data_IF_394852364140
#
_entry.id   IF_394852364140
#
_cell.length_a   1.000
_cell.length_b   1.000
_cell.length_c   1.000
_cell.angle_alpha   90.00
_cell.angle_beta   90.00
_cell.angle_gamma   90.00
#
_symmetry.space_group_name_H-M   'P 1'
#
loop_
_entity.id
_entity.type
_entity.pdbx_description
1 polymer ?
#
# COMPACT_ATOMS: atom_id res chain seq x y z
N UNK A 1 6.58 -8.84 28.24
CA UNK A 1 6.57 -7.37 28.74
C UNK A 1 5.74 -7.51 30.40
N UNK A 2 5.92 -6.82 31.10
CA UNK A 2 6.39 -5.93 31.49
C UNK A 2 7.22 -6.03 32.46
N UNK A 3 8.51 -5.00 33.02
CA UNK A 3 8.67 -4.12 34.04
C UNK A 3 8.12 -2.92 34.57
N UNK A 4 7.45 -1.76 33.67
CA UNK A 4 7.08 -1.00 33.62
C UNK A 4 5.40 -0.58 33.37
N UNK A 5 4.55 -1.34 33.15
CA UNK A 5 3.33 -0.90 32.70
C UNK A 5 2.47 0.55 33.29
N UNK A 6 2.71 1.06 33.98
CA UNK A 6 1.93 2.34 34.60
C UNK A 6 3.27 3.60 34.63
N UNK A 7 4.68 3.20 35.26
CA UNK A 7 5.81 3.99 35.82
C UNK A 7 5.55 5.42 34.98
N UNK A 8 5.94 4.91 33.45
CA UNK A 8 5.67 6.55 32.34
C UNK A 8 4.42 7.52 33.08
N UNK A 9 3.18 6.56 32.87
CA UNK A 9 1.60 7.55 32.75
C UNK A 9 1.90 8.28 34.33
N UNK A 10 2.25 7.62 35.63
CA UNK A 10 2.45 7.90 36.63
C UNK A 10 3.83 9.09 36.91
N UNK A 11 4.77 8.63 36.09
CA UNK A 11 5.87 9.87 36.30
C UNK A 11 5.41 11.23 35.95
N UNK A 12 4.86 10.92 34.21
CA UNK A 12 4.08 12.19 33.80
C UNK A 12 3.37 13.10 34.42
N UNK A 13 2.57 12.79 35.64
CA UNK A 13 1.58 12.59 36.57
C UNK A 13 2.05 13.61 37.57
N UNK A 14 3.32 13.20 37.66
CA UNK A 14 4.29 13.46 38.88
C UNK A 14 5.12 14.96 38.37
N UNK A 15 5.06 15.09 37.16
CA UNK A 15 5.91 16.08 36.54
C UNK A 15 4.96 17.62 35.88
N UNK A 16 3.80 16.92 35.74
CA UNK A 16 2.84 17.91 35.68
C UNK A 16 2.04 18.77 36.82
N UNK A 17 2.11 17.74 37.68
CA UNK A 17 1.85 18.32 39.36
C UNK A 17 2.77 18.80 39.61
N UNK A 18 4.07 18.61 39.50
CA UNK A 18 5.18 19.50 40.15
C UNK A 18 5.40 20.74 39.18
N UNK A 19 5.19 21.16 37.74
CA UNK A 19 5.00 22.32 37.15
C UNK A 19 3.85 23.30 37.28
N UNK A 20 3.07 22.47 37.32
CA UNK A 20 1.72 23.55 37.06
C UNK A 20 0.63 23.48 38.99
N UNK A 21 1.46 22.78 39.84
CA UNK A 21 0.36 22.33 40.86
C UNK A 21 -1.07 21.85 40.69
N UNK A 22 -2.04 22.05 41.12
CA UNK A 22 -3.49 21.05 41.15
C UNK A 22 -3.90 21.39 39.84
N UNK A 23 -3.63 22.63 38.98
CA UNK A 23 -3.78 22.30 36.96
C UNK A 23 -3.11 21.56 36.73
N UNK A 24 -2.09 20.91 36.69
CA UNK A 24 -1.14 19.56 36.30
C UNK A 24 -2.24 18.47 36.29
N UNK A 25 -3.03 18.27 37.56
CA UNK A 25 -3.81 17.36 37.21
C UNK A 25 -4.85 17.26 35.76
N UNK A 26 -5.38 18.37 35.54
CA UNK A 26 -6.52 18.14 34.87
C UNK A 26 -5.45 18.24 33.36
N UNK A 27 -4.38 18.88 33.12
CA UNK A 27 -3.35 19.12 31.90
C UNK A 27 -3.51 17.35 31.72
N UNK A 28 -2.86 16.80 32.73
CA UNK A 28 -2.67 15.03 32.60
C UNK A 28 -4.09 13.99 32.08
N UNK A 29 -4.68 14.42 33.05
CA UNK A 29 -6.50 14.22 32.68
C UNK A 29 -6.90 14.30 31.43
N UNK A 30 -6.74 15.38 30.42
CA UNK A 30 -6.97 15.92 28.97
C UNK A 30 -6.30 15.06 28.35
N UNK A 31 -4.74 14.80 28.58
CA UNK A 31 -3.75 14.40 27.65
C UNK A 31 -3.72 12.91 27.52
N UNK A 32 -4.44 12.44 29.02
CA UNK A 32 -4.92 10.93 28.81
C UNK A 32 -6.27 10.01 27.89
N UNK A 33 -7.04 11.57 28.06
CA UNK A 33 -8.47 11.28 27.32
C UNK A 33 -8.31 11.96 26.18
N UNK A 34 -7.34 12.91 25.47
CA UNK A 34 -7.02 13.09 24.31
C UNK A 34 -6.83 11.86 22.96
N UNK A 35 -6.09 10.88 23.64
CA UNK A 35 -4.96 9.80 22.98
C UNK A 35 -6.32 9.23 22.33
N UNK A 36 -7.14 8.23 23.29
CA UNK A 36 -8.42 7.57 22.99
C UNK A 36 -9.24 7.76 22.46
N UNK A 37 -9.69 9.20 22.53
CA UNK A 37 -10.75 9.44 21.91
C UNK A 37 -10.29 10.19 20.22
N UNK A 38 -9.13 10.46 19.89
CA UNK A 38 -9.06 11.10 18.70
C UNK A 38 -8.42 10.09 17.85
N UNK A 39 -7.40 10.09 18.42
CA UNK A 39 -6.38 8.94 17.82
C UNK A 39 -7.49 7.92 17.75
N UNK A 40 -7.28 6.70 18.38
CA UNK A 40 -8.41 5.46 18.37
C UNK A 40 -9.74 5.57 17.98
N UNK A 41 -10.53 6.83 18.32
CA UNK A 41 -11.48 6.99 18.10
C UNK A 41 -11.80 8.36 16.44
N UNK A 42 -11.74 8.97 16.68
CA UNK A 42 -12.06 9.87 15.57
C UNK A 42 -11.08 9.91 14.11
N UNK A 43 -9.67 9.95 14.45
CA UNK A 43 -8.67 9.34 13.79
C UNK A 43 -8.77 7.94 12.58
N UNK A 44 -9.09 6.62 13.62
CA UNK A 44 -9.10 5.41 13.22
C UNK A 44 -10.49 5.36 12.32
N UNK A 45 -11.33 6.13 12.57
CA UNK A 45 -12.63 6.09 11.85
C UNK A 45 -12.45 6.86 10.88
N UNK A 46 -11.92 8.17 10.34
CA UNK A 46 -11.86 8.67 9.22
C UNK A 46 -10.68 7.91 8.59
N UNK A 47 -9.76 7.23 9.14
CA UNK A 47 -8.53 6.28 8.04
C UNK A 47 -9.52 4.95 7.55
N UNK A 48 -10.39 4.94 7.97
CA UNK A 48 -11.14 3.89 7.04
C UNK A 48 -11.93 4.13 6.26
N UNK A 49 -12.47 5.65 6.50
CA UNK A 49 -13.44 6.43 5.65
C UNK A 49 -13.10 7.12 4.88
N UNK A 50 -12.14 7.76 4.93
CA UNK A 50 -11.57 8.88 3.96
C UNK A 50 -9.92 8.82 3.46
N UNK A 51 -9.47 8.70 2.36
CA UNK A 51 -8.32 9.38 2.22
C UNK A 51 -7.75 8.30 0.99
N UNK A 52 -6.26 8.27 0.78
CA UNK A 52 -5.40 7.50 0.14
C UNK A 52 -5.14 6.29 -0.08
N UNK A 53 -4.93 5.54 -0.71
CA UNK A 53 -4.29 3.80 -0.21
C UNK A 53 -3.29 3.40 -1.39
N UNK A 54 -2.12 2.97 -0.77
CA UNK A 54 -0.69 2.33 -1.78
C UNK A 54 -1.04 1.39 -2.01
N UNK A 55 -1.66 0.83 -0.99
CA UNK A 55 -1.85 -0.82 -1.21
C UNK A 55 -3.07 -1.55 -1.38
N UNK A 56 -3.49 -2.41 -1.93
CA UNK A 56 -4.76 -3.73 -1.63
C UNK A 56 -4.71 -3.90 -0.16
N UNK A 57 -4.79 -3.22 0.92
CA UNK A 57 -4.71 -3.92 1.56
C UNK A 57 -6.41 -4.87 2.20
N UNK A 58 -6.56 -6.27 3.01
CA UNK A 58 -7.80 -6.58 3.14
C UNK A 58 -9.09 -5.71 3.67
N UNK A 59 -8.77 -4.68 4.81
CA UNK A 59 -9.36 -3.79 5.45
C UNK A 59 -9.84 -2.34 4.77
N UNK A 60 -10.32 -1.79 4.96
CA UNK A 60 -10.27 -0.54 4.43
C UNK A 60 -9.80 1.04 5.17
N UNK A 61 -8.64 0.27 6.05
CA UNK A 61 -7.22 1.66 6.15
C UNK A 61 -6.89 2.31 4.73
N UNK A 62 -7.07 3.72 5.21
CA UNK A 62 -6.39 4.81 4.07
C UNK A 62 -5.57 5.48 4.75
N UNK A 63 -4.36 6.35 3.94
CA UNK A 63 -3.87 7.25 4.05
C UNK A 63 -4.37 8.76 4.34
N UNK A 64 -4.05 9.31 5.34
CA UNK A 64 -4.73 10.74 5.30
C UNK A 64 -3.63 11.95 6.08
N UNK A 65 -2.35 11.90 4.89
CA UNK A 65 -1.24 12.55 5.13
C UNK A 65 -1.87 14.13 4.73
N UNK A 66 -1.43 14.91 4.92
CA UNK A 66 -0.34 14.95 5.70
C UNK A 66 -0.75 15.76 7.72
N UNK A 67 -1.77 15.52 8.25
CA UNK A 67 -2.28 15.47 9.83
C UNK A 67 -1.19 15.16 10.48
N UNK A 68 -0.09 14.22 10.38
CA UNK A 68 0.67 13.71 11.20
C UNK A 68 0.91 13.93 12.74
N UNK A 69 1.03 16.05 12.38
CA UNK A 69 1.71 16.11 13.46
C UNK A 69 0.40 16.15 14.24
N UNK A 70 -0.92 16.41 14.02
CA UNK A 70 -1.61 16.63 14.86
C UNK A 70 -2.15 15.40 15.42
N UNK A 71 -2.40 14.60 14.95
CA UNK A 71 -2.80 12.81 15.28
C UNK A 71 -1.71 12.06 16.01
N UNK A 72 -0.65 12.55 16.13
CA UNK A 72 0.77 11.80 16.44
C UNK A 72 1.30 10.68 15.88
N UNK A 73 0.87 10.72 14.87
CA UNK A 73 1.56 10.01 13.57
C UNK A 73 0.63 8.68 13.04
N UNK A 74 -0.95 8.68 13.12
CA UNK A 74 -1.44 7.94 13.02
C UNK A 74 -2.49 8.08 11.48
N UNK A 75 -1.24 8.85 11.08
CA UNK A 75 -2.01 9.44 9.35
C UNK A 75 -1.93 8.04 8.47
N UNK A 76 -0.93 7.22 8.49
CA UNK A 76 -0.34 6.21 7.56
C UNK A 76 -1.13 4.54 7.53
N UNK A 77 -2.25 4.57 7.64
CA UNK A 77 -3.06 3.30 8.25
C UNK A 77 -2.52 2.32 7.29
N UNK A 78 -2.69 2.92 5.93
CA UNK A 78 -2.67 1.62 4.57
C UNK A 78 -1.43 1.13 4.59
N UNK A 79 -0.45 2.09 5.14
CA UNK A 79 0.67 1.39 5.07
C UNK A 79 1.16 0.56 6.32
N UNK A 80 0.59 1.11 7.53
CA UNK A 80 0.52 0.34 8.42
C UNK A 80 0.42 -0.77 8.71
N UNK A 81 -1.12 -1.54 7.88
CA UNK A 81 -1.76 -2.03 8.33
C UNK A 81 -1.66 -3.31 6.66
N UNK A 82 -0.77 -2.77 5.20
CA UNK A 82 0.31 -3.50 5.20
C UNK A 82 1.52 -3.91 5.44
N UNK A 83 1.97 -3.68 6.53
CA UNK A 83 3.10 -4.17 6.93
C UNK A 83 3.65 -3.70 8.44
N UNK A 84 2.49 -4.47 8.78
CA UNK A 84 2.34 -4.48 10.59
C UNK A 84 3.56 -4.46 11.31
N UNK A 85 4.83 -5.04 11.13
CA UNK A 85 5.80 -5.50 11.58
C UNK A 85 7.02 -4.21 11.23
N UNK A 86 6.70 -3.06 10.53
CA UNK A 86 7.33 -2.00 9.80
C UNK A 86 7.38 -1.13 10.87
N UNK A 87 9.19 -0.75 11.53
CA UNK A 87 8.95 0.21 12.39
C UNK A 87 8.67 1.82 11.77
N UNK A 88 8.81 1.56 10.22
CA UNK A 88 8.37 3.05 9.50
C UNK A 88 7.10 2.77 8.91
N UNK A 89 6.41 3.58 8.91
CA UNK A 89 4.77 3.61 8.16
C UNK A 89 4.69 4.88 6.88
N UNK A 90 6.10 5.62 6.71
CA UNK A 90 6.29 6.40 5.27
C UNK A 90 6.50 4.86 4.49
N UNK A 91 6.07 5.13 3.14
CA UNK A 91 6.55 4.12 1.79
C UNK A 91 7.06 5.33 0.74
N UNK A 92 5.85 6.46 0.58
CA UNK A 92 6.04 7.42 -0.36
C UNK A 92 6.82 9.11 -0.15
N UNK A 93 8.08 9.48 -0.68
CA UNK A 93 8.19 10.44 -0.61
C UNK A 93 7.80 11.56 0.50
N UNK A 94 6.99 11.74 -0.54
CA UNK A 94 6.20 13.07 0.03
C UNK A 94 5.00 12.48 1.69
N UNK A 95 4.97 11.30 2.24
CA UNK A 95 4.58 10.78 3.57
C UNK A 95 5.43 11.48 4.59
N UNK A 96 4.68 12.32 4.88
CA UNK A 96 5.48 12.43 7.06
C UNK A 96 4.80 11.10 7.84
N UNK A 97 6.05 10.85 8.62
CA UNK A 97 6.13 10.13 9.68
C UNK A 97 6.89 10.49 10.53
N UNK A 98 6.11 10.87 11.51
CA UNK A 98 6.73 11.45 12.84
C UNK A 98 7.06 10.51 13.54
N UNK A 99 6.50 9.03 13.65
CA UNK A 99 6.38 8.20 14.87
C UNK A 99 8.43 7.66 13.66
N UNK A 100 8.74 7.95 12.53
CA UNK A 100 9.99 7.81 12.26
C UNK A 100 11.00 8.33 12.35
N UNK A 101 10.54 9.99 12.98
CA UNK A 101 11.49 10.73 13.26
C UNK A 101 11.66 10.74 14.49
N UNK A 102 11.23 9.95 15.67
CA UNK A 102 11.03 9.77 16.60
C UNK A 102 11.86 8.80 16.52
N UNK A 103 11.75 8.07 16.43
CA UNK A 103 13.10 6.34 15.97
C UNK A 103 13.96 6.60 14.88
N UNK A 104 14.05 7.49 14.08
CA UNK A 104 15.77 7.97 13.71
C UNK A 104 16.37 8.63 14.96
N UNK A 105 15.58 9.38 15.89
CA UNK A 105 16.12 10.16 16.91
C UNK A 105 17.04 9.08 18.24
N UNK A 106 15.94 8.27 18.34
CA UNK A 106 16.13 7.35 19.57
C UNK A 106 17.20 6.59 18.70
N UNK A 107 17.52 6.00 17.98
CA UNK A 107 18.67 5.42 16.79
C UNK A 107 20.16 6.28 17.42
N UNK A 108 19.70 7.59 16.81
CA UNK A 108 21.24 8.66 17.12
C UNK A 108 21.57 8.56 18.50
N UNK A 109 21.15 8.37 19.22
CA UNK A 109 21.42 8.50 20.24
C UNK A 109 21.87 7.03 21.14
N UNK A 110 21.63 5.81 20.27
CA UNK A 110 21.72 4.28 20.73
C UNK A 110 20.69 3.71 21.39
N UNK A 111 19.34 4.30 21.75
CA UNK A 111 18.23 3.87 22.57
C UNK A 111 17.25 2.80 21.69
N UNK A 112 17.66 2.97 20.38
CA UNK A 112 16.73 1.84 19.77
C UNK A 112 17.21 1.59 18.76
N UNK A 113 17.31 0.25 17.88
CA UNK A 113 17.41 -0.74 16.49
C UNK A 113 15.99 -0.79 16.21
N UNK A 114 16.48 -0.52 15.12
CA UNK A 114 14.86 -0.62 13.68
C UNK A 114 15.32 -1.91 13.38
N UNK A 115 14.24 -2.89 13.58
CA UNK A 115 14.42 -4.49 13.02
C UNK A 115 14.09 -4.59 11.59
N UNK A 116 13.16 -3.89 11.44
CA UNK A 116 12.14 -4.14 9.57
C UNK A 116 11.84 -3.00 9.38
N UNK A 117 11.80 -2.20 8.38
CA UNK A 117 11.16 -0.87 7.23
C UNK A 117 10.47 -2.18 6.47
N UNK A 118 9.76 -0.98 5.37
CA UNK A 118 8.43 -1.32 4.38
C UNK A 118 9.99 -2.29 3.32
N UNK A 119 9.85 -3.52 2.95
CA UNK A 119 10.34 -4.49 2.27
C UNK A 119 10.39 -3.46 0.82
N UNK A 120 11.24 -3.88 0.17
CA UNK A 120 11.96 -2.81 -1.07
C UNK A 120 12.11 -3.76 -2.24
N UNK A 121 11.06 -4.10 -3.00
CA UNK A 121 11.79 -5.30 -4.10
C UNK A 121 13.30 -4.79 -4.81
N UNK A 122 14.09 -5.79 -4.43
CA UNK A 122 15.56 -5.77 -4.97
C UNK A 122 15.02 -6.34 -6.92
N UNK A 123 15.94 -5.35 -7.55
CA UNK A 123 15.84 -5.91 -9.00
C UNK A 123 17.53 -6.30 -9.23
N UNK A 124 17.72 -7.36 -9.94
CA UNK A 124 18.76 -7.39 -10.65
C UNK A 124 18.89 -7.50 -12.24
N UNK A 125 19.89 -8.66 -12.32
CA UNK A 125 19.72 -8.66 -13.83
C UNK A 125 18.36 -9.55 -14.54
N UNK A 126 17.80 -9.78 -15.57
CA UNK A 126 16.95 -9.98 -15.99
C UNK A 126 17.17 -11.52 -16.08
N UNK A 127 16.69 -12.28 -15.41
CA UNK A 127 16.56 -14.00 -15.91
C UNK A 127 15.83 -14.59 -16.97
N UNK A 128 16.48 -15.69 -17.39
CA UNK A 128 15.73 -16.19 -18.64
C UNK A 128 14.43 -16.29 -18.79
N UNK A 129 14.38 -17.27 -17.01
CA UNK A 129 13.54 -18.11 -16.63
C UNK A 129 13.00 -17.13 -15.01
N UNK A 130 11.61 -17.53 -14.66
CA UNK A 130 10.71 -17.08 -13.29
C UNK A 130 11.12 -18.15 -12.68
N UNK A 131 12.28 -18.60 -11.89
CA UNK A 131 12.58 -19.92 -11.36
C UNK A 131 11.83 -19.45 -9.41
N UNK A 132 11.79 -20.54 -8.78
CA UNK A 132 11.65 -20.47 -7.68
C UNK A 132 12.33 -19.09 -6.78
N UNK A 133 13.16 -18.46 -6.98
CA UNK A 133 13.78 -17.63 -5.94
C UNK A 133 12.97 -16.77 -6.57
N UNK A 134 13.21 -16.30 -7.90
CA UNK A 134 12.04 -15.35 -8.03
C UNK A 134 10.70 -15.19 -7.68
N UNK A 135 9.89 -16.49 -7.72
CA UNK A 135 8.89 -16.73 -7.03
C UNK A 135 8.62 -15.78 -5.40
N UNK A 136 9.74 -16.38 -4.41
CA UNK A 136 10.02 -16.31 -3.38
C UNK A 136 10.11 -14.57 -3.18
N UNK A 137 11.31 -14.00 -3.93
CA UNK A 137 10.91 -12.70 -4.21
C UNK A 137 9.86 -12.04 -4.17
N UNK A 138 8.98 -12.13 -5.38
CA UNK A 138 7.80 -11.65 -5.31
C UNK A 138 7.00 -11.91 -4.60
N UNK A 139 6.74 -13.16 -3.93
CA UNK A 139 5.79 -13.37 -2.80
C UNK A 139 5.95 -12.44 -1.80
N UNK A 140 7.47 -12.45 -1.27
CA UNK A 140 7.75 -11.36 -0.04
C UNK A 140 7.19 -10.10 -0.48
N UNK A 141 7.73 -9.57 -1.75
CA UNK A 141 7.38 -7.94 -1.82
C UNK A 141 6.10 -8.07 -2.66
N UNK A 142 5.10 -8.77 -2.62
CA UNK A 142 3.56 -8.72 -3.65
C UNK A 142 2.82 -7.37 -3.98
N UNK A 143 3.00 -6.57 -2.22
CA UNK A 143 1.77 -5.80 -2.08
C UNK A 143 2.82 -4.38 -2.86
N UNK A 144 4.20 -4.46 -3.18
CA UNK A 144 4.79 -3.54 -3.94
C UNK A 144 4.60 -3.71 -5.71
N UNK A 145 5.07 -5.21 -5.69
CA UNK A 145 4.31 -5.80 -7.12
C UNK A 145 3.62 -5.48 -7.53
N UNK A 146 2.57 -5.39 -6.73
CA UNK A 146 0.83 -4.88 -7.31
C UNK A 146 1.27 -3.25 -7.23
N UNK A 147 1.38 -2.57 -6.60
CA UNK A 147 1.28 -1.21 -6.39
C UNK A 147 1.76 -0.85 -7.87
N UNK A 148 3.02 -1.71 -8.09
CA UNK A 148 3.93 -1.26 -9.23
C UNK A 148 3.00 -1.86 -10.61
N UNK A 149 2.12 -2.55 -10.85
CA UNK A 149 1.40 -2.81 -11.90
C UNK A 149 0.41 -2.35 -11.84
N UNK A 150 -0.05 -1.82 -10.88
CA UNK A 150 -1.46 -0.57 -10.80
C UNK A 150 -1.07 0.82 -11.16
N UNK A 151 0.47 1.03 -11.28
CA UNK A 151 0.74 2.40 -11.70
C UNK A 151 0.68 2.26 -13.25
N UNK A 152 1.57 1.09 -14.03
CA UNK A 152 1.39 0.81 -15.31
C UNK A 152 -0.10 0.45 -15.68
N UNK A 153 -1.15 0.14 -15.02
CA UNK A 153 -2.55 -0.22 -15.53
C UNK A 153 -2.84 1.94 -15.95
N UNK A 154 -2.64 2.11 -14.72
CA UNK A 154 -2.75 3.79 -14.52
C UNK A 154 -2.23 4.31 -15.47
N UNK A 155 -1.07 4.28 -16.21
CA UNK A 155 -0.48 5.29 -16.73
C UNK A 155 -1.21 4.44 -18.59
N UNK A 156 -0.92 3.46 -18.70
CA UNK A 156 -2.01 2.72 -20.28
C UNK A 156 -2.92 3.31 -19.98
N UNK A 157 -3.67 3.19 -18.90
CA UNK A 157 -5.40 3.81 -19.40
C UNK A 157 -5.32 5.29 -19.89
N UNK A 158 -3.81 6.10 -19.07
CA UNK A 158 -4.11 7.72 -19.49
C UNK A 158 -4.11 7.76 -20.88
N UNK A 159 -2.82 6.77 -21.51
CA UNK A 159 -2.51 6.79 -22.86
C UNK A 159 -3.64 6.28 -23.83
N UNK A 160 -4.19 5.64 -23.31
CA UNK A 160 -5.40 5.02 -24.27
C UNK A 160 -6.69 5.95 -24.54
N UNK A 161 -6.92 6.49 -23.34
CA UNK A 161 -7.86 7.28 -23.05
C UNK A 161 -7.73 8.89 -24.09
N UNK A 162 -6.54 9.37 -23.85
CA UNK A 162 -5.72 10.17 -24.72
C UNK A 162 -6.64 10.35 -26.10
N UNK A 163 -6.14 8.57 -26.26
CA UNK A 163 -6.00 8.71 -27.88
C UNK A 163 -7.53 8.92 -28.09
N UNK A 164 -8.69 7.79 -27.50
CA UNK A 164 -9.85 8.02 -27.37
C UNK A 164 -10.74 9.07 -27.56
N UNK A 165 -10.53 10.24 -27.04
CA UNK A 165 -10.70 11.75 -26.68
C UNK A 165 -10.44 12.02 -27.84
N UNK A 166 -9.74 11.94 -28.89
CA UNK A 166 -10.09 12.76 -30.05
C UNK A 166 -11.18 11.78 -30.97
N UNK A 167 -11.81 11.19 -30.00
CA UNK A 167 -12.59 10.16 -30.74
C UNK A 167 -13.90 10.08 -30.26
N UNK A 168 -14.41 11.12 -29.15
CA UNK A 168 -15.48 11.35 -28.36
C UNK A 168 -15.98 9.94 -27.50
N UNK A 169 -15.02 9.81 -26.84
CA UNK A 169 -15.54 8.93 -25.79
C UNK A 169 -16.61 9.61 -24.33
N UNK A 170 -17.13 8.89 -23.98
CA UNK A 170 -17.88 9.15 -22.82
C UNK A 170 -16.83 9.37 -21.34
N UNK A 171 -16.91 10.85 -20.55
CA UNK A 171 -15.90 11.44 -19.80
C UNK A 171 -16.48 10.19 -18.67
N UNK A 172 -17.68 10.22 -18.47
CA UNK A 172 -17.88 9.36 -17.21
C UNK A 172 -16.98 7.79 -17.07
N UNK A 173 -17.01 7.24 -17.95
CA UNK A 173 -16.04 6.25 -18.19
C UNK A 173 -15.21 6.34 -18.69
N UNK A 174 -14.21 7.30 -18.99
CA UNK A 174 -13.06 7.79 -18.58
C UNK A 174 -12.50 8.14 -17.37
N UNK A 175 -13.36 9.03 -16.80
CA UNK A 175 -12.98 9.15 -15.29
C UNK A 175 -13.39 7.71 -14.44
N UNK A 176 -14.35 7.03 -14.65
CA UNK A 176 -14.24 6.11 -13.97
C UNK A 176 -13.06 5.01 -13.93
N UNK A 177 -12.73 4.75 -15.24
CA UNK A 177 -11.75 3.75 -15.80
C UNK A 177 -10.32 4.44 -14.93
N UNK A 178 -9.69 5.64 -15.16
CA UNK A 178 -8.65 6.30 -13.90
C UNK A 178 -8.35 6.18 -12.97
N UNK A 179 -9.63 6.14 -12.33
CA UNK A 179 -10.03 5.96 -10.92
C UNK A 179 -9.87 4.50 -10.50
N UNK A 180 -10.93 3.96 -10.93
CA UNK A 180 -10.73 2.80 -10.43
C UNK A 180 -10.06 1.12 -11.60
N UNK A 181 -9.87 1.24 -12.88
CA UNK A 181 -9.15 0.35 -13.68
C UNK A 181 -7.69 -0.52 -12.77
N UNK A 182 -6.95 0.02 -11.84
CA UNK A 182 -5.76 -0.43 -11.35
C UNK A 182 -6.41 -1.02 -10.11
N UNK A 183 -7.58 -0.89 -9.78
CA UNK A 183 -8.00 -1.47 -8.09
C UNK A 183 -8.77 -2.67 -7.67
N UNK A 184 -8.43 -3.41 -6.99
CA UNK A 184 -8.96 -4.90 -7.12
C UNK A 184 -10.41 -4.41 -7.29
N UNK A 185 -11.34 -5.86 -7.06
CA UNK A 185 -12.43 -5.53 -8.17
C UNK A 185 -13.84 -5.47 -6.83
N UNK A 186 -13.25 -5.93 -5.81
CA UNK A 186 -13.91 -5.84 -3.79
C UNK A 186 -13.50 -4.56 -3.75
N UNK A 187 -12.85 -3.63 -4.49
CA UNK A 187 -12.83 -2.38 -3.85
C UNK A 187 -13.71 -1.32 -5.03
N UNK A 188 -13.93 -1.97 -6.12
CA UNK A 188 -14.44 -1.00 -7.03
C UNK A 188 -16.31 -0.58 -6.48
N UNK A 189 -16.46 0.58 -6.46
CA UNK A 189 -17.80 0.64 -6.27
C UNK A 189 -18.58 0.23 -6.86
N UNK A 190 -19.82 -0.19 -7.13
CA UNK A 190 -21.25 -1.00 -8.06
C UNK A 190 -21.61 -0.26 -8.60
N UNK A 191 -21.62 1.11 -8.26
CA UNK A 191 -21.99 2.76 -9.65
C UNK A 191 -21.08 2.49 -10.65
N UNK A 192 -19.73 2.43 -10.41
CA UNK A 192 -18.07 2.65 -10.92
C UNK A 192 -18.22 1.29 -12.24
N UNK A 193 -19.01 0.13 -11.81
CA UNK A 193 -18.74 -1.49 -12.18
C UNK A 193 -19.15 -1.26 -13.89
N UNK A 194 -20.46 -0.56 -14.60
CA UNK A 194 -20.87 -0.37 -15.72
C UNK A 194 -20.18 0.51 -16.62
N UNK A 195 -19.27 1.19 -16.37
CA UNK A 195 -18.33 2.09 -16.60
C UNK A 195 -16.65 1.41 -17.15
N UNK A 196 -16.59 0.64 -16.06
CA UNK A 196 -15.58 -0.06 -15.98
C UNK A 196 -15.68 -0.77 -17.60
N UNK A 197 -16.39 -1.75 -17.32
CA UNK A 197 -17.30 -2.45 -18.33
C UNK A 197 -17.06 -2.21 -19.64
N UNK A 198 -17.54 -1.39 -19.89
CA UNK A 198 -17.27 -0.29 -21.46
C UNK A 198 -16.27 0.16 -21.63
N UNK A 199 -15.01 0.33 -20.48
CA UNK A 199 -13.97 0.79 -20.60
C UNK A 199 -12.81 -0.72 -20.98
N UNK A 200 -13.30 -1.44 -20.67
CA UNK A 200 -12.60 -2.65 -21.04
C UNK A 200 -13.01 -3.64 -22.43
N UNK A 201 -14.10 -3.03 -23.12
CA UNK A 201 -14.71 -3.15 -23.95
C UNK A 201 -14.40 -2.10 -24.98
N UNK A 202 -14.06 -0.98 -24.65
CA UNK A 202 -13.56 -0.08 -25.83
C UNK A 202 -12.03 -0.09 -25.66
N UNK A 203 -10.68 -0.93 -24.93
CA UNK A 203 -10.12 -0.96 -25.41
C UNK A 203 -9.10 -2.75 -24.87
N UNK A 204 -9.14 -3.32 -26.02
CA UNK A 204 -8.36 -4.40 -25.82
C UNK A 204 -6.98 -4.69 -24.75
N UNK A 205 -6.06 -3.70 -24.75
CA UNK A 205 -5.21 -3.19 -24.15
C UNK A 205 -4.97 -3.10 -22.42
N UNK A 206 -6.68 -2.61 -22.11
CA UNK A 206 -6.81 -2.50 -20.83
C UNK A 206 -7.53 -3.69 -20.28
N UNK A 207 -8.38 -4.16 -21.22
CA UNK A 207 -9.10 -5.71 -20.78
C UNK A 207 -7.77 -6.65 -20.28
N UNK A 208 -7.02 -6.86 -21.48
CA UNK A 208 -6.13 -7.25 -21.28
C UNK A 208 -4.98 -7.11 -19.69
N UNK A 209 -4.58 -6.36 -19.90
CA UNK A 209 -4.06 -5.72 -18.53
C UNK A 209 -4.79 -6.19 -17.13
N UNK A 210 -6.01 -6.14 -17.63
CA UNK A 210 -7.05 -6.28 -15.61
C UNK A 210 -7.14 -7.81 -15.64
N UNK A 211 -7.30 -8.05 -16.88
CA UNK A 211 -7.87 -9.74 -16.70
C UNK A 211 -6.15 -10.38 -16.49
N UNK A 212 -5.18 -9.78 -16.96
CA UNK A 212 -3.44 -10.50 -16.35
C UNK A 212 -3.14 -10.35 -14.96
N UNK A 213 -3.28 -8.76 -14.33
CA UNK A 213 -3.44 -8.70 -12.99
C UNK A 213 -3.88 -9.49 -12.03
N UNK A 214 -5.40 -9.97 -12.26
CA UNK A 214 -6.07 -11.04 -11.39
C UNK A 214 -6.02 -11.98 -11.68
N UNK A 215 -5.23 -12.96 -12.40
CA UNK A 215 -3.99 -13.85 -12.62
C UNK A 215 -3.17 -13.56 -11.88
N UNK A 216 -2.44 -13.00 -12.12
CA UNK A 216 -1.66 -12.45 -10.74
C UNK A 216 -1.97 -12.44 -9.49
N UNK A 217 -2.68 -11.96 -8.73
CA UNK A 217 -3.49 -12.12 -7.89
C UNK A 217 -3.58 -13.37 -7.34
N UNK A 218 -4.60 -13.96 -8.25
CA UNK A 218 -4.88 -15.18 -8.02
C UNK A 218 -3.79 -16.20 -7.57
N UNK A 219 -3.11 -15.93 -8.05
CA UNK A 219 -1.16 -17.16 -7.95
C UNK A 219 -0.80 -16.92 -6.25
N UNK A 220 -1.11 -15.19 -5.81
CA UNK A 220 -0.73 -15.20 -4.57
C UNK A 220 -1.85 -15.70 -3.61
N UNK A 221 -3.25 -15.63 -3.87
CA UNK A 221 -4.05 -16.26 -2.96
C UNK A 221 -4.52 -17.49 -2.96
N UNK A 222 -3.50 -18.37 -4.30
CA UNK A 222 -3.67 -20.13 -4.57
C UNK A 222 -2.75 -20.20 -3.08
N UNK A 223 -3.50 -20.75 -1.73
CA UNK A 223 -2.18 -21.92 -1.05
C UNK A 223 -1.89 -23.45 -1.23
N UNK A 224 -2.87 -23.69 -2.03
CA UNK A 224 -3.17 -25.56 -2.26
C UNK A 224 -2.00 -25.81 -3.39
N UNK A 225 -1.05 -25.23 -4.02
CA UNK A 225 -0.12 -25.54 -5.01
C UNK A 225 1.00 -25.49 -4.81
N UNK A 226 1.60 -26.49 -5.51
CA UNK A 226 2.99 -26.37 -4.82
C UNK A 226 4.13 -25.66 -5.42
N UNK A 227 5.08 -24.73 -4.55
CA UNK A 227 5.72 -23.54 -5.21
C UNK A 227 6.50 -24.15 -6.48
N UNK A 228 6.94 -25.33 -6.99
CA UNK A 228 7.35 -25.38 -8.56
C UNK A 228 6.03 -24.90 -9.33
N UNK A 229 4.62 -25.63 -9.30
CA UNK A 229 3.55 -25.36 -10.14
C UNK A 229 3.23 -24.17 -9.76
N UNK A 230 3.62 -23.15 -9.06
CA UNK A 230 3.31 -21.52 -8.99
C UNK A 230 4.47 -20.97 -9.93
N UNK A 231 5.49 -21.28 -9.87
CA UNK A 231 6.69 -20.83 -10.53
C UNK A 231 6.55 -21.22 -11.75
N UNK A 232 5.87 -22.38 -12.44
CA UNK A 232 5.62 -22.78 -13.75
C UNK A 232 4.65 -21.61 -14.40
N UNK A 233 3.43 -21.40 -13.46
CA UNK A 233 2.80 -20.56 -13.64
C UNK A 233 3.06 -19.16 -14.09
N UNK A 234 4.17 -18.75 -13.28
CA UNK A 234 4.47 -17.42 -13.76
C UNK A 234 5.32 -17.30 -14.29
N UNK A 235 5.52 -18.40 -14.58
CA UNK A 235 7.04 -18.57 -16.22
C UNK A 235 5.63 -18.47 -17.45
N UNK A 236 4.79 -19.35 -17.33
CA UNK A 236 3.36 -18.80 -18.56
C UNK A 236 2.64 -17.83 -18.29
N UNK A 237 2.40 -17.09 -17.38
CA UNK A 237 2.34 -15.53 -17.37
C UNK A 237 3.25 -14.59 -17.85
N UNK A 238 4.58 -14.79 -17.52
CA UNK A 238 5.66 -14.13 -18.40
C UNK A 238 5.47 -14.00 -19.97
N UNK A 239 5.09 -15.16 -20.52
CA UNK A 239 5.46 -15.34 -21.81
C UNK A 239 3.68 -15.32 -22.41
N UNK A 240 3.02 -14.99 -21.65
CA UNK A 240 2.24 -14.62 -22.08
C UNK A 240 2.05 -12.90 -22.28
N UNK A 241 2.70 -12.73 -21.22
CA UNK A 241 2.71 -11.05 -21.28
C UNK A 241 3.46 -10.49 -22.18
N UNK A 242 4.93 -11.47 -22.54
CA UNK A 242 6.13 -11.05 -23.76
C UNK A 242 5.05 -10.81 -25.07
N UNK A 243 4.17 -11.91 -25.09
CA UNK A 243 3.38 -12.41 -26.40
C UNK A 243 2.40 -11.56 -26.53
N UNK A 244 1.50 -11.36 -26.01
CA UNK A 244 0.24 -10.16 -25.85
C UNK A 244 0.58 -8.88 -26.61
N UNK A 245 1.98 -8.70 -26.98
CA UNK A 245 2.08 -7.39 -28.03
C UNK A 245 2.25 -6.04 -27.15
N UNK A 246 1.66 -5.94 -25.84
CA UNK A 246 1.56 -4.70 -24.91
C UNK A 246 2.43 -4.15 -23.98
N UNK A 247 3.32 -3.69 -24.68
CA UNK A 247 4.90 -2.82 -24.17
C UNK A 247 4.58 -2.78 -22.62
N UNK A 248 3.69 -2.48 -22.02
CA UNK A 248 3.96 -2.57 -20.68
C UNK A 248 3.45 -3.57 -19.52
N UNK A 249 3.16 -4.98 -20.45
CA UNK A 249 3.15 -6.10 -19.57
C UNK A 249 4.93 -7.04 -20.08
N UNK A 250 5.33 -6.47 -21.22
CA UNK A 250 6.00 -7.35 -21.53
C UNK A 250 7.48 -6.47 -20.90
N UNK A 251 7.17 -5.20 -20.45
CA UNK A 251 7.98 -4.55 -19.38
C UNK A 251 8.24 -5.21 -18.04
N UNK A 252 6.77 -5.04 -17.65
CA UNK A 252 6.46 -5.47 -16.25
C UNK A 252 6.81 -7.01 -16.45
N UNK A 253 6.88 -7.95 -17.24
CA UNK A 253 7.12 -9.75 -17.18
C UNK A 253 8.82 -9.51 -16.65
N UNK A 254 9.68 -8.38 -17.53
CA UNK A 254 11.25 -8.38 -17.51
C UNK A 254 11.54 -7.82 -15.91
N UNK A 255 10.79 -7.08 -15.69
CA UNK A 255 10.69 -6.40 -14.38
C UNK A 255 10.66 -7.64 -13.15
N UNK A 256 9.32 -8.46 -13.46
CA UNK A 256 9.47 -9.90 -12.52
C UNK A 256 10.76 -10.82 -12.41
N UNK A 257 11.23 -10.89 -13.47
CA UNK A 257 12.06 -12.28 -14.07
C UNK A 257 13.60 -11.50 -13.51
N UNK A 258 13.28 -10.03 -13.31
CA UNK A 258 14.73 -9.67 -12.65
C UNK A 258 14.58 -9.63 -11.07
N UNK A 259 13.23 -9.65 -10.55
CA UNK A 259 13.37 -9.48 -8.97
C UNK A 259 14.51 -10.27 -7.91
N UNK A 260 14.69 -10.48 -7.24
CA UNK A 260 15.67 -11.26 -6.23
C UNK A 260 15.16 -10.76 -4.84
N UNK A 261 15.55 -11.53 -3.88
CA UNK A 261 15.48 -11.64 -2.52
C UNK A 261 16.72 -10.86 -2.02
#
# INVERSE_FOLDING_TARGET
YARYSWQGVGLMMIIDLFLFGAVGLAVWALQMAWTPITAAGIINGAAHYWGYRNFEAPDASTNISPWGIIIAGEELHNNHHTYPTSAKLSVKPYEFDIGWMYICIMQAVGLAKVKKTPPKAAYGAIRPVADEKTLEALIANRCEIMATYAKGVRQAARDEFESMKARSADAAMIKAAKRWMHRDQEKVPAAAAPQLAQARAASPVLDKMVTMREELRQMWLNTSVSRDQLAKELQAWCQRAEESGITALREFSMQLRAARV
#
